data_IF_406731940111
#
_entry.id   IF_406731940111
#
_cell.length_a   1.000
_cell.length_b   1.000
_cell.length_c   1.000
_cell.angle_alpha   90.00
_cell.angle_beta   90.00
_cell.angle_gamma   90.00
#
_symmetry.space_group_name_H-M   'P 1'
#
loop_
_entity.id
_entity.type
_entity.pdbx_description
1 polymer ?
#
# COMPACT_ATOMS: atom_id res chain seq x y z
N UNK A 1 -13.25 -2.75 8.21
CA UNK A 1 -14.73 -2.49 8.00
C UNK A 1 -15.57 -1.91 8.81
N UNK A 2 -15.84 -0.07 8.87
CA UNK A 2 -16.60 0.16 10.12
C UNK A 2 -17.58 0.92 9.60
N UNK A 3 -19.14 0.65 10.00
CA UNK A 3 -20.21 0.93 9.48
C UNK A 3 -20.77 0.06 7.89
N UNK A 4 -20.84 -1.53 8.27
CA UNK A 4 -21.30 -2.51 7.13
C UNK A 4 -22.58 -2.45 7.60
N UNK A 5 -23.39 -2.64 6.86
CA UNK A 5 -24.67 -2.90 6.64
C UNK A 5 -25.15 -3.88 5.62
N UNK A 6 -25.73 -5.05 6.53
CA UNK A 6 -26.15 -6.22 5.03
C UNK A 6 -27.73 -6.38 5.14
N UNK A 7 -28.27 -6.96 3.92
CA UNK A 7 -29.70 -6.81 3.54
C UNK A 7 -30.35 -5.51 3.93
N UNK A 8 -29.60 -4.45 3.54
CA UNK A 8 -30.54 -3.03 3.86
C UNK A 8 -32.00 -3.45 3.07
N UNK A 9 -33.09 -3.34 3.89
CA UNK A 9 -34.67 -3.54 3.16
C UNK A 9 -34.99 -2.28 2.95
N UNK A 10 -34.68 -1.36 2.69
CA UNK A 10 -35.12 0.24 2.25
C UNK A 10 -33.64 0.64 1.52
N UNK A 11 -33.53 0.31 0.33
CA UNK A 11 -32.41 1.11 -0.19
C UNK A 11 -32.45 2.37 -0.75
N UNK A 12 -33.98 2.83 -0.90
CA UNK A 12 -34.14 4.13 -1.43
C UNK A 12 -34.17 5.20 -0.73
N UNK A 13 -34.66 4.70 0.65
CA UNK A 13 -34.66 5.60 1.96
C UNK A 13 -33.28 5.50 2.36
N UNK A 14 -32.36 4.70 2.40
CA UNK A 14 -31.10 5.08 2.41
C UNK A 14 -29.80 5.83 1.62
N UNK A 15 -30.25 5.21 0.25
CA UNK A 15 -29.36 6.19 -0.83
C UNK A 15 -29.90 7.88 -0.35
N UNK A 16 -31.46 7.99 -0.57
CA UNK A 16 -31.69 9.38 -0.11
C UNK A 16 -30.99 10.41 1.57
N UNK A 17 -31.27 9.64 2.37
CA UNK A 17 -30.41 9.77 3.64
C UNK A 17 -28.76 10.27 2.95
N UNK A 18 -28.03 9.64 2.59
CA UNK A 18 -26.70 9.92 2.13
C UNK A 18 -26.98 10.59 1.55
N UNK A 19 -27.98 11.07 0.12
CA UNK A 19 -27.57 12.63 -0.44
C UNK A 19 -28.41 13.48 0.49
N UNK A 20 -29.27 13.41 1.06
CA UNK A 20 -29.71 14.46 1.74
C UNK A 20 -28.61 15.11 2.33
N UNK A 21 -27.88 14.04 3.30
CA UNK A 21 -26.59 14.58 4.15
C UNK A 21 -25.72 15.49 3.44
N UNK A 22 -25.39 14.84 2.14
CA UNK A 22 -24.28 15.45 1.43
C UNK A 22 -24.89 16.22 0.38
N UNK A 23 -25.91 16.78 0.53
CA UNK A 23 -26.34 17.38 -0.79
C UNK A 23 -25.48 18.88 -0.63
N UNK A 24 -25.03 19.37 -0.47
CA UNK A 24 -24.20 20.78 -0.49
C UNK A 24 -22.92 20.24 -0.99
N UNK A 25 -22.55 19.12 -0.88
CA UNK A 25 -20.92 19.15 -1.83
C UNK A 25 -21.20 18.29 -2.92
N UNK A 26 -22.51 17.87 -3.76
CA UNK A 26 -23.22 17.00 -4.95
C UNK A 26 -23.33 17.84 -5.81
N UNK A 27 -22.81 18.18 -7.47
CA UNK A 27 -23.40 18.97 -8.21
C UNK A 27 -24.52 17.95 -9.03
N UNK A 28 -24.62 16.40 -8.91
CA UNK A 28 -25.61 15.57 -9.73
C UNK A 28 -25.12 14.26 -9.16
N UNK A 29 -25.48 13.51 -10.13
CA UNK A 29 -25.80 12.20 -9.62
C UNK A 29 -25.71 11.45 -11.46
N UNK A 30 -24.34 10.96 -10.98
CA UNK A 30 -23.80 10.50 -13.15
C UNK A 30 -24.33 8.90 -12.73
N UNK A 31 -24.41 8.37 -13.37
CA UNK A 31 -24.89 6.64 -14.00
C UNK A 31 -23.86 6.18 -15.22
N UNK A 32 -23.67 5.37 -14.93
CA UNK A 32 -22.44 4.72 -16.05
C UNK A 32 -22.41 3.71 -16.06
N UNK A 33 -22.16 2.69 -17.00
CA UNK A 33 -22.89 1.09 -17.33
C UNK A 33 -21.95 0.76 -18.11
N UNK A 34 -21.32 -0.23 -18.15
CA UNK A 34 -21.10 -1.01 -19.71
C UNK A 34 -21.72 -2.40 -19.78
N UNK A 35 -22.36 -2.84 -21.06
CA UNK A 35 -23.08 -4.04 -21.38
C UNK A 35 -22.27 -4.36 -22.98
N UNK A 36 -22.34 -5.93 -22.25
CA UNK A 36 -22.36 -6.67 -23.59
C UNK A 36 -23.37 -7.53 -23.98
N UNK A 37 -23.18 -7.86 -25.56
CA UNK A 37 -24.34 -8.39 -26.24
C UNK A 37 -24.08 -10.37 -26.07
N UNK A 38 -24.27 -10.97 -26.05
CA UNK A 38 -24.21 -12.50 -25.93
C UNK A 38 -25.39 -13.00 -26.92
N UNK A 39 -25.09 -14.47 -26.92
CA UNK A 39 -26.02 -14.94 -27.80
C UNK A 39 -27.64 -14.82 -27.23
N UNK A 40 -27.72 -14.62 -25.72
CA UNK A 40 -28.78 -15.07 -25.07
C UNK A 40 -29.88 -13.63 -25.01
N UNK A 41 -28.69 -12.42 -25.37
CA UNK A 41 -29.11 -11.18 -25.21
C UNK A 41 -28.16 -10.39 -24.69
N UNK A 42 -28.66 -9.00 -24.33
CA UNK A 42 -27.85 -8.15 -23.94
C UNK A 42 -27.72 -8.67 -21.87
N UNK A 43 -26.71 -8.74 -21.75
CA UNK A 43 -25.86 -8.48 -20.29
C UNK A 43 -25.36 -7.87 -19.79
N UNK A 44 -25.62 -6.99 -18.28
CA UNK A 44 -24.82 -6.14 -17.85
C UNK A 44 -23.56 -6.63 -17.12
N UNK A 45 -22.30 -6.22 -17.38
CA UNK A 45 -21.17 -6.27 -17.11
C UNK A 45 -20.79 -5.58 -15.13
N UNK A 46 -21.14 -4.07 -15.53
CA UNK A 46 -21.25 -3.37 -14.16
C UNK A 46 -21.66 -2.16 -14.56
N UNK A 47 -22.53 -1.41 -13.68
CA UNK A 47 -23.24 -0.18 -13.36
C UNK A 47 -22.46 0.36 -12.38
N UNK A 48 -22.08 1.88 -12.48
CA UNK A 48 -21.86 3.28 -11.25
C UNK A 48 -23.26 4.09 -11.35
N UNK A 49 -23.70 4.25 -9.98
CA UNK A 49 -24.52 5.48 -9.92
C UNK A 49 -23.38 6.45 -8.53
N UNK A 50 -23.08 7.55 -9.33
CA UNK A 50 -21.86 8.29 -8.96
C UNK A 50 -22.37 9.84 -7.98
N UNK A 51 -22.31 10.26 -6.93
CA UNK A 51 -22.33 11.52 -6.30
C UNK A 51 -20.99 12.47 -6.78
N UNK A 52 -21.29 13.60 -7.70
CA UNK A 52 -20.07 14.25 -8.76
C UNK A 52 -19.94 15.17 -7.45
N UNK A 53 -18.95 15.12 -7.19
CA UNK A 53 -18.01 16.66 -6.09
C UNK A 53 -17.80 17.65 -7.26
N UNK A 54 -18.10 18.72 -6.64
CA UNK A 54 -17.46 19.85 -7.90
C UNK A 54 -16.39 20.25 -7.66
N UNK A 55 -15.42 19.98 -8.58
CA UNK A 55 -14.09 19.78 -8.36
C UNK A 55 -13.49 20.84 -9.54
N UNK A 56 -14.26 21.79 -10.38
CA UNK A 56 -13.91 23.11 -10.83
C UNK A 56 -13.90 22.42 -12.01
N UNK A 57 -13.50 21.46 -12.18
CA UNK A 57 -14.01 21.04 -14.38
C UNK A 57 -15.19 20.38 -14.40
N UNK A 58 -15.89 21.52 -15.67
CA UNK A 58 -17.16 20.66 -15.76
C UNK A 58 -16.94 19.82 -16.64
N UNK A 59 -17.71 18.34 -15.76
CA UNK A 59 -18.01 17.12 -15.99
C UNK A 59 -19.05 17.12 -16.86
N UNK A 60 -18.27 16.98 -18.38
CA UNK A 60 -18.93 17.04 -19.59
C UNK A 60 -19.46 15.77 -19.75
N UNK A 61 -20.53 15.31 -19.98
CA UNK A 61 -21.20 14.33 -20.41
C UNK A 61 -20.67 13.74 -21.53
N UNK A 62 -19.98 12.25 -21.34
CA UNK A 62 -19.66 11.11 -22.11
C UNK A 62 -21.01 11.12 -22.80
N UNK A 63 -20.87 11.09 -24.74
CA UNK A 63 -21.74 10.17 -25.65
C UNK A 63 -22.14 9.19 -24.83
N UNK A 64 -22.91 8.65 -25.05
CA UNK A 64 -23.00 6.80 -25.16
C UNK A 64 -22.17 6.04 -26.65
N UNK A 65 -20.89 5.20 -25.82
CA UNK A 65 -20.36 4.61 -27.01
C UNK A 65 -21.28 2.89 -27.45
N UNK A 66 -21.33 2.59 -28.75
CA UNK A 66 -21.80 2.19 -29.14
C UNK A 66 -20.98 0.98 -29.81
N UNK A 67 -20.55 -0.20 -29.73
CA UNK A 67 -19.74 -0.92 -30.71
C UNK A 67 -20.83 -2.71 -30.73
N UNK A 68 -20.16 -2.96 -31.82
CA UNK A 68 -20.72 -4.08 -32.28
C UNK A 68 -21.44 -5.31 -31.25
N UNK A 69 -20.81 -5.49 -30.12
CA UNK A 69 -21.47 -5.93 -29.09
C UNK A 69 -21.12 -6.01 -27.55
N UNK A 70 -20.68 -4.60 -27.48
CA UNK A 70 -20.86 -3.79 -26.16
C UNK A 70 -21.09 -2.35 -26.03
N UNK A 71 -22.02 -2.12 -25.21
CA UNK A 71 -22.35 -0.72 -25.46
C UNK A 71 -21.79 0.02 -23.89
N UNK A 72 -21.56 1.35 -23.84
CA UNK A 72 -20.82 2.44 -22.45
C UNK A 72 -21.17 3.08 -22.56
N UNK A 73 -22.67 2.86 -21.60
CA UNK A 73 -23.40 4.02 -21.29
C UNK A 73 -23.25 4.99 -20.23
N UNK A 74 -23.79 6.22 -20.49
CA UNK A 74 -23.35 7.43 -19.32
C UNK A 74 -24.78 8.07 -19.39
N UNK A 75 -25.58 8.35 -18.58
CA UNK A 75 -26.19 9.97 -18.26
C UNK A 75 -26.48 10.36 -16.86
N UNK A 76 -27.07 11.33 -16.29
CA UNK A 76 -27.80 11.81 -15.48
C UNK A 76 -28.64 11.69 -14.74
N UNK A 77 -28.63 11.67 -13.43
CA UNK A 77 -30.08 11.24 -12.71
C UNK A 77 -30.02 12.52 -11.60
N UNK A 78 -31.49 12.95 -11.85
CA UNK A 78 -32.23 14.29 -10.82
C UNK A 78 -32.34 13.03 -9.50
N UNK A 79 -32.90 13.17 -8.48
CA UNK A 79 -33.23 12.48 -7.54
C UNK A 79 -34.48 11.79 -7.80
N UNK A 80 -35.26 11.89 -8.08
CA UNK A 80 -36.55 11.20 -8.65
C UNK A 80 -35.93 10.35 -9.90
N UNK A 81 -35.27 10.59 -10.97
CA UNK A 81 -34.49 9.29 -11.52
C UNK A 81 -33.61 8.50 -10.79
N UNK A 82 -33.17 8.58 -10.17
CA UNK A 82 -32.47 7.79 -8.64
C UNK A 82 -33.05 6.77 -7.86
N UNK A 83 -34.47 7.35 -7.45
CA UNK A 83 -35.48 6.86 -6.88
C UNK A 83 -36.21 6.03 -7.64
N UNK A 84 -36.17 5.81 -8.92
CA UNK A 84 -37.11 5.44 -10.16
C UNK A 84 -35.65 4.49 -10.50
N UNK A 85 -34.69 4.39 -10.48
CA UNK A 85 -33.74 3.48 -11.08
C UNK A 85 -33.59 2.35 -9.71
N UNK A 86 -33.76 2.42 -8.52
CA UNK A 86 -33.53 1.89 -7.18
C UNK A 86 -34.74 0.81 -7.48
N UNK A 87 -36.27 1.79 -7.41
CA UNK A 87 -37.44 0.84 -7.84
C UNK A 87 -37.47 -0.48 -9.00
N UNK A 88 -36.88 0.08 -10.11
CA UNK A 88 -36.65 -0.73 -11.39
C UNK A 88 -35.60 -1.87 -11.25
N UNK A 89 -34.12 -1.91 -10.48
CA UNK A 89 -33.53 -2.75 -9.67
C UNK A 89 -34.51 -3.74 -9.30
N UNK A 90 -35.04 -2.93 -8.16
CA UNK A 90 -36.25 -3.81 -7.44
C UNK A 90 -37.33 -4.76 -8.17
N UNK A 91 -37.82 -4.35 -9.07
CA UNK A 91 -38.51 -4.75 -9.99
C UNK A 91 -37.81 -6.15 -10.99
N UNK A 92 -36.55 -6.16 -10.73
CA UNK A 92 -35.68 -6.89 -11.95
C UNK A 92 -35.42 -6.00 -13.54
N UNK A 93 -35.58 -5.01 -13.32
CA UNK A 93 -35.36 -4.38 -14.50
C UNK A 93 -34.28 -3.13 -14.49
N UNK A 94 -33.67 -3.11 -15.56
CA UNK A 94 -32.85 -2.23 -15.87
C UNK A 94 -32.80 -1.40 -17.25
N UNK A 95 -33.73 -0.07 -17.35
CA UNK A 95 -33.31 0.97 -18.44
C UNK A 95 -32.04 1.52 -18.78
N UNK A 96 -31.31 1.73 -19.97
CA UNK A 96 -30.15 2.47 -20.26
C UNK A 96 -30.69 2.73 -21.82
N UNK A 97 -31.28 3.87 -21.91
CA UNK A 97 -31.38 4.62 -23.10
C UNK A 97 -33.24 3.53 -23.19
N UNK A 98 -32.97 3.09 -25.04
CA UNK A 98 -34.15 2.34 -25.31
C UNK A 98 -33.54 0.51 -24.70
N UNK A 99 -32.73 0.46 -24.14
CA UNK A 99 -32.28 -0.98 -24.00
C UNK A 99 -32.96 -1.15 -22.60
N UNK A 100 -33.70 -2.21 -22.45
CA UNK A 100 -33.91 -3.33 -21.28
C UNK A 100 -33.53 -4.09 -21.06
N UNK A 101 -32.98 -4.32 -19.62
CA UNK A 101 -32.61 -5.87 -18.91
C UNK A 101 -33.74 -6.44 -18.07
N UNK A 102 -33.97 -7.50 -18.07
CA UNK A 102 -34.69 -7.96 -17.54
C UNK A 102 -33.78 -9.22 -16.94
N UNK A 103 -34.32 -9.86 -15.07
CA UNK A 103 -33.78 -10.52 -14.58
C UNK A 103 -34.92 -11.71 -13.61
N UNK A 104 -34.71 -12.63 -14.12
CA UNK A 104 -35.51 -13.66 -13.24
C UNK A 104 -35.13 -14.08 -11.65
N UNK A 105 -33.77 -13.27 -11.28
CA UNK A 105 -33.31 -13.66 -10.31
C UNK A 105 -34.22 -12.45 -9.04
N UNK A 106 -34.85 -13.23 -8.24
CA UNK A 106 -35.81 -12.85 -7.12
C UNK A 106 -35.03 -12.09 -5.83
N UNK A 107 -33.88 -12.24 -6.05
CA UNK A 107 -32.54 -12.26 -4.34
C UNK A 107 -32.11 -11.09 -5.06
N UNK A 108 -32.35 -10.13 -4.55
CA UNK A 108 -31.46 -8.49 -4.35
C UNK A 108 -31.16 -8.46 -2.86
N UNK A 109 -30.21 -8.73 -2.63
CA UNK A 109 -29.42 -8.52 -0.95
C UNK A 109 -28.63 -7.07 -1.23
N UNK A 110 -29.42 -5.86 -1.08
CA UNK A 110 -28.37 -4.94 -0.95
C UNK A 110 -27.66 -5.08 0.13
N UNK A 111 -26.26 -4.65 -0.10
CA UNK A 111 -25.25 -4.14 1.28
C UNK A 111 -24.36 -2.79 0.53
N UNK A 112 -24.60 -2.76 1.86
CA UNK A 112 -23.78 -0.70 2.50
C UNK A 112 -22.00 -0.59 3.56
N UNK A 113 -21.71 -0.05 2.80
CA UNK A 113 -20.26 0.07 3.72
C UNK A 113 -19.53 1.48 4.03
N UNK A 114 -18.97 1.94 4.79
CA UNK A 114 -18.67 2.99 5.06
C UNK A 114 -16.98 2.58 4.22
N UNK A 115 -16.31 3.64 3.16
CA UNK A 115 -15.02 3.32 2.60
C UNK A 115 -14.19 4.69 3.38
N UNK A 116 -12.68 4.07 3.75
CA UNK A 116 -12.39 5.80 4.25
C UNK A 116 -11.72 6.05 2.66
N UNK A 117 -10.84 7.21 2.73
CA UNK A 117 -10.18 8.03 1.40
C UNK A 117 -9.76 6.68 1.00
N UNK A 118 -9.29 6.95 -0.73
CA UNK A 118 -8.22 5.67 -1.21
C UNK A 118 -8.74 4.49 -1.19
N UNK A 119 -9.66 4.15 -1.36
CA UNK A 119 -10.31 2.59 -1.43
C UNK A 119 -10.22 2.48 -2.74
N UNK A 120 -10.81 0.65 -3.04
CA UNK A 120 -11.31 -0.01 -4.52
C UNK A 120 -11.96 0.19 -4.93
N UNK A 121 -13.04 1.18 -4.74
CA UNK A 121 -14.31 1.66 -5.01
C UNK A 121 -14.08 2.96 -5.73
N UNK A 122 -13.73 4.41 -4.97
CA UNK A 122 -13.21 5.48 -5.52
C UNK A 122 -12.64 6.00 -5.08
N UNK A 123 -11.47 6.70 -5.14
CA UNK A 123 -10.77 7.85 -4.32
C UNK A 123 -11.12 9.02 -3.28
N UNK A 124 -12.41 8.64 -3.13
CA UNK A 124 -12.64 9.48 -2.07
C UNK A 124 -13.16 8.81 -0.58
N UNK A 125 -13.67 9.54 0.47
CA UNK A 125 -14.13 8.18 1.58
C UNK A 125 -16.00 8.65 1.38
N UNK A 126 -16.33 7.60 1.55
CA UNK A 126 -18.28 7.69 1.10
C UNK A 126 -18.39 7.03 1.67
N UNK A 127 -19.81 6.14 1.35
CA UNK A 127 -20.30 5.20 1.15
C UNK A 127 -20.36 4.57 -0.33
N UNK A 128 -20.71 2.77 -0.35
CA UNK A 128 -20.66 2.65 -1.21
C UNK A 128 -21.87 1.68 -1.11
N UNK A 129 -23.20 1.63 -1.89
CA UNK A 129 -24.17 0.29 -1.54
C UNK A 129 -23.74 -0.23 -2.82
N UNK A 130 -23.99 -1.63 -2.78
CA UNK A 130 -24.06 -2.40 -4.24
C UNK A 130 -25.18 -3.43 -4.11
N UNK A 131 -25.92 -3.77 -4.77
CA UNK A 131 -26.24 -4.91 -5.44
C UNK A 131 -26.16 -5.78 -6.68
N UNK A 132 -26.55 -7.11 -6.49
CA UNK A 132 -25.93 -7.95 -7.92
C UNK A 132 -27.66 -8.15 -9.06
N UNK A 133 -27.44 -7.73 -9.89
CA UNK A 133 -28.27 -7.45 -11.04
C UNK A 133 -28.41 -8.76 -11.65
N UNK A 134 -27.17 -9.25 -12.16
CA UNK A 134 -27.19 -10.68 -12.60
C UNK A 134 -26.03 -11.42 -12.36
N UNK A 135 -25.87 -12.75 -12.74
CA UNK A 135 -24.72 -14.18 -12.43
C UNK A 135 -24.31 -14.30 -13.42
N UNK A 136 -25.11 -13.55 -14.81
CA UNK A 136 -24.74 -14.31 -16.40
C UNK A 136 -23.12 -13.38 -15.97
N UNK A 137 -22.20 -14.09 -16.84
CA UNK A 137 -20.93 -13.95 -17.29
C UNK A 137 -21.30 -13.01 -18.79
N UNK A 138 -20.25 -12.00 -18.53
CA UNK A 138 -20.15 -11.11 -19.63
C UNK A 138 -19.29 -11.91 -20.62
N UNK A 139 -19.62 -12.03 -21.84
CA UNK A 139 -18.89 -12.56 -23.20
C UNK A 139 -18.01 -12.19 -23.47
N UNK A 140 -17.43 -12.87 -23.94
CA UNK A 140 -15.60 -12.31 -24.15
C UNK A 140 -15.44 -12.20 -25.54
N UNK A 141 -14.99 -11.43 -25.80
CA UNK A 141 -15.07 -10.84 -27.45
C UNK A 141 -13.63 -10.11 -27.60
N UNK A 142 -12.89 -10.01 -28.93
CA UNK A 142 -11.92 -9.65 -28.88
C UNK A 142 -11.85 -8.11 -29.17
N UNK A 143 -10.76 -7.12 -29.82
CA UNK A 143 -11.17 -5.72 -29.73
C UNK A 143 -12.37 -5.21 -29.84
N UNK A 144 -12.69 -3.88 -29.22
CA UNK A 144 -13.82 -3.39 -29.22
C UNK A 144 -13.46 -1.94 -30.12
N UNK A 145 -14.29 -2.42 -31.61
CA UNK A 145 -13.67 -1.57 -32.86
C UNK A 145 -15.85 -0.92 -33.29
N UNK A 146 -15.18 0.18 -33.30
CA UNK A 146 -16.38 1.11 -34.14
C UNK A 146 -15.49 2.81 -34.81
N UNK A 147 -16.18 3.07 -36.05
CA UNK A 147 -15.42 4.30 -36.65
C UNK A 147 -15.21 5.35 -35.89
N UNK A 148 -16.34 5.66 -35.19
CA UNK A 148 -16.14 7.26 -34.50
C UNK A 148 -15.66 6.71 -32.96
N UNK A 149 -15.55 5.75 -32.60
CA UNK A 149 -15.03 5.03 -30.68
C UNK A 149 -14.08 5.07 -30.50
N UNK A 150 -13.38 5.25 -28.99
CA UNK A 150 -11.94 4.74 -29.14
C UNK A 150 -11.34 3.08 -29.31
N UNK A 151 -10.88 2.80 -29.62
CA UNK A 151 -9.96 1.44 -29.98
C UNK A 151 -10.40 0.88 -28.15
N UNK A 152 -10.41 -0.34 -28.15
CA UNK A 152 -9.85 -1.22 -26.90
C UNK A 152 -9.68 -2.23 -27.50
N UNK A 153 -8.78 -3.12 -26.52
CA UNK A 153 -8.14 -4.17 -26.92
C UNK A 153 -9.20 -5.38 -26.76
N UNK A 154 -9.99 -4.79 -25.41
CA UNK A 154 -11.23 -6.15 -25.09
C UNK A 154 -11.91 -5.25 -23.98
N UNK A 155 -12.67 -5.92 -23.49
CA UNK A 155 -13.96 -4.95 -22.90
C UNK A 155 -13.72 -5.17 -21.30
N UNK A 156 -12.55 -5.55 -20.74
CA UNK A 156 -11.88 -5.69 -19.68
C UNK A 156 -10.95 -4.18 -19.43
N UNK A 157 -10.11 -3.56 -20.50
CA UNK A 157 -9.88 -1.96 -20.36
C UNK A 157 -10.68 -1.14 -20.68
N UNK A 158 -12.02 -1.82 -21.63
CA UNK A 158 -13.27 -0.64 -22.09
C UNK A 158 -13.83 -1.21 -20.54
N UNK A 159 -14.30 -1.50 -19.42
CA UNK A 159 -14.70 -1.10 -18.60
C UNK A 159 -13.56 -0.34 -17.60
N UNK A 160 -12.77 -0.98 -17.50
CA UNK A 160 -11.48 0.39 -16.61
C UNK A 160 -11.23 1.46 -17.12
N UNK A 161 -11.53 1.71 -18.25
CA UNK A 161 -11.25 3.54 -18.49
C UNK A 161 -12.21 3.85 -18.83
N UNK A 162 -13.86 3.41 -18.60
CA UNK A 162 -15.54 4.08 -18.61
C UNK A 162 -16.11 4.18 -17.21
N UNK A 163 -15.83 3.18 -15.99
CA UNK A 163 -16.17 3.17 -15.17
C UNK A 163 -15.36 3.78 -13.71
N UNK A 164 -15.45 4.61 -12.94
CA UNK A 164 -14.49 5.43 -12.19
C UNK A 164 -13.67 4.52 -10.61
N UNK A 165 -13.41 3.37 -11.18
CA UNK A 165 -12.97 2.38 -10.33
C UNK A 165 -11.39 2.21 -10.55
N UNK A 166 -10.53 3.15 -8.97
CA UNK A 166 -9.22 3.33 -9.01
C UNK A 166 -8.45 2.00 -9.61
N UNK A 167 -9.17 0.44 -9.25
CA UNK A 167 -8.51 -0.71 -9.31
C UNK A 167 -9.98 -1.62 -10.21
N UNK A 168 -9.66 -2.28 -11.43
CA UNK A 168 -10.60 -2.99 -11.41
C UNK A 168 -9.94 -4.16 -12.19
N UNK A 169 -10.51 -5.71 -11.74
CA UNK A 169 -9.56 -6.94 -11.83
C UNK A 169 -10.21 -7.95 -13.02
N UNK A 170 -10.95 -7.35 -14.26
CA UNK A 170 -11.49 -8.13 -15.19
C UNK A 170 -12.50 -9.02 -14.90
N UNK A 171 -12.20 -10.11 -15.40
CA UNK A 171 -13.03 -11.40 -14.92
C UNK A 171 -13.43 -11.76 -14.28
N UNK A 172 -12.11 -11.50 -13.57
CA UNK A 172 -11.86 -11.64 -11.71
C UNK A 172 -12.49 -10.82 -11.04
N UNK A 173 -12.99 -9.72 -11.55
CA UNK A 173 -13.82 -8.40 -10.48
C UNK A 173 -14.71 -8.96 -9.38
N UNK A 174 -14.85 -8.75 -8.39
CA UNK A 174 -15.94 -9.63 -7.65
C UNK A 174 -17.26 -8.48 -8.02
N UNK A 175 -17.45 -6.87 -8.60
CA UNK A 175 -18.58 -6.43 -8.99
C UNK A 175 -19.16 -6.35 -10.12
N UNK A 176 -18.67 -7.08 -11.37
CA UNK A 176 -19.32 -7.82 -12.05
C UNK A 176 -20.80 -8.10 -11.74
N UNK A 177 -21.13 -8.09 -13.01
CA UNK A 177 -22.83 -8.40 -12.22
C UNK A 177 -23.34 -7.05 -11.75
N UNK A 178 -23.06 -6.36 -10.65
CA UNK A 178 -23.47 -5.70 -9.76
C UNK A 178 -23.44 -4.44 -10.26
N UNK A 179 -24.61 -3.55 -9.32
CA UNK A 179 -24.76 -2.14 -9.53
C UNK A 179 -23.91 -1.38 -8.08
N UNK A 180 -23.25 -0.32 -8.34
CA UNK A 180 -22.25 0.37 -7.05
C UNK A 180 -22.99 1.73 -7.11
N UNK A 181 -23.72 1.83 -6.07
CA UNK A 181 -23.58 3.45 -5.94
C UNK A 181 -22.37 3.47 -4.87
N UNK A 182 -21.77 5.12 -5.58
CA UNK A 182 -20.64 5.36 -4.81
C UNK A 182 -20.62 6.55 -4.99
N UNK A 183 -20.72 7.02 -3.02
CA UNK A 183 -21.71 8.26 -2.54
C UNK A 183 -20.23 8.83 -1.88
N UNK A 184 -19.49 9.47 -2.15
CA UNK A 184 -18.48 10.35 -1.58
C UNK A 184 -19.15 11.34 0.03
N UNK A 185 -18.46 10.86 0.63
CA UNK A 185 -18.57 12.13 2.15
C UNK A 185 -17.81 13.28 2.01
N UNK A 186 -18.68 14.45 1.98
CA UNK A 186 -18.24 15.82 1.53
C UNK A 186 -18.62 16.60 2.24
N UNK A 187 -19.09 16.05 4.20
CA UNK A 187 -19.09 17.24 4.91
C UNK A 187 -18.09 17.53 5.46
N UNK A 188 -17.29 16.56 5.98
CA UNK A 188 -16.04 16.08 6.80
C UNK A 188 -15.05 14.79 6.36
N UNK A 189 -13.97 14.84 5.74
CA UNK A 189 -13.09 13.58 5.46
C UNK A 189 -11.61 13.94 6.44
N UNK A 190 -10.78 13.27 6.38
CA UNK A 190 -9.12 13.41 6.47
C UNK A 190 -8.71 14.32 5.26
N UNK A 191 -8.54 14.50 5.07
CA UNK A 191 -7.24 15.36 3.85
C UNK A 191 -6.03 15.24 3.59
N UNK A 192 -5.08 14.65 4.74
CA UNK A 192 -3.99 14.56 5.06
C UNK A 192 -3.65 14.25 6.52
N UNK A 193 -2.49 13.95 6.94
CA UNK A 193 -1.90 13.46 8.04
C UNK A 193 -0.32 13.32 7.65
N UNK A 194 0.52 14.20 8.35
CA UNK A 194 2.04 14.98 8.24
C UNK A 194 2.62 14.03 9.37
N UNK A 195 3.84 13.19 9.56
CA UNK A 195 4.53 12.36 10.56
C UNK A 195 5.47 13.59 10.32
N UNK A 196 5.57 13.89 11.73
CA UNK A 196 6.86 15.01 12.14
C UNK A 196 7.00 14.16 13.54
N UNK A 197 8.60 13.44 13.68
CA UNK A 197 8.85 12.61 14.64
C UNK A 197 7.64 11.75 15.23
N UNK A 198 7.69 11.75 16.91
CA UNK A 198 6.62 11.02 17.18
C UNK A 198 4.95 11.53 17.30
N UNK A 199 4.89 12.56 16.38
CA UNK A 199 3.38 13.65 15.93
C UNK A 199 3.08 13.66 14.76
N UNK A 200 1.70 13.28 14.62
CA UNK A 200 0.68 13.29 13.39
C UNK A 200 0.05 14.00 13.15
N UNK A 201 0.28 15.29 12.76
CA UNK A 201 -0.58 16.58 12.32
C UNK A 201 -1.36 16.05 11.25
N UNK A 202 -2.94 15.60 12.02
CA UNK A 202 -4.17 15.59 11.00
C UNK A 202 -4.68 16.34 10.40
N UNK A 203 -5.16 17.03 9.18
CA UNK A 203 -5.91 17.72 8.28
C UNK A 203 -7.31 17.16 8.30
N UNK A 204 -8.06 17.95 8.44
CA UNK A 204 -9.54 17.57 7.80
C UNK A 204 -10.26 18.46 7.06
N UNK A 205 -10.40 17.97 5.66
CA UNK A 205 -11.29 19.04 5.15
C UNK A 205 -12.91 19.18 4.78
N UNK A 206 -14.05 19.63 4.07
CA UNK A 206 -15.47 19.29 4.12
C UNK A 206 -16.29 20.88 4.23
N UNK A 207 -17.40 20.40 3.11
CA UNK A 207 -18.18 21.37 3.12
C UNK A 207 -18.60 21.93 4.54
N UNK A 208 -18.84 21.21 5.77
CA UNK A 208 -19.25 21.12 6.81
C UNK A 208 -18.12 21.32 8.41
N UNK A 209 -16.99 20.93 7.51
CA UNK A 209 -15.78 20.67 8.53
C UNK A 209 -15.49 21.71 9.84
N UNK A 210 -16.01 23.14 9.41
CA UNK A 210 -15.76 24.15 10.10
C UNK A 210 -16.55 24.50 11.06
N UNK A 211 -17.66 23.83 10.89
CA UNK A 211 -18.87 23.62 11.75
C UNK A 211 -19.08 22.87 12.78
N UNK A 212 -18.91 21.73 12.40
CA UNK A 212 -18.83 20.22 12.84
C UNK A 212 -18.58 20.16 14.36
N UNK A 213 -18.61 20.03 15.37
CA UNK A 213 -17.65 19.46 16.51
C UNK A 213 -16.75 18.35 16.37
N UNK A 214 -16.07 18.44 15.52
CA UNK A 214 -15.18 17.29 15.25
C UNK A 214 -14.47 16.61 16.30
N UNK A 215 -13.98 15.30 16.12
CA UNK A 215 -12.54 14.34 16.86
C UNK A 215 -12.16 13.14 16.77
N UNK A 216 -10.96 13.00 16.68
CA UNK A 216 -10.63 11.72 16.05
C UNK A 216 -10.69 11.03 17.62
N UNK A 217 -11.22 9.64 16.87
CA UNK A 217 -11.43 8.74 18.10
C UNK A 217 -10.68 7.34 17.61
N UNK A 218 -9.73 6.55 18.34
CA UNK A 218 -9.23 5.58 17.73
C UNK A 218 -8.32 4.96 19.08
N UNK A 219 -7.38 4.48 18.21
CA UNK A 219 -5.98 3.42 19.05
C UNK A 219 -5.00 3.37 18.58
N UNK A 220 -4.14 3.40 19.49
CA UNK A 220 -2.63 2.61 18.89
C UNK A 220 -2.45 1.48 19.49
N UNK A 221 -1.04 0.68 18.69
CA UNK A 221 -0.72 -0.18 19.51
C UNK A 221 1.21 -0.32 19.61
N UNK A 222 1.43 -0.49 20.70
CA UNK A 222 2.89 -0.91 21.00
C UNK A 222 3.66 -2.10 21.79
N UNK A 223 3.81 -2.74 21.50
CA UNK A 223 4.69 -4.13 22.08
C UNK A 223 3.23 -4.73 22.51
N UNK A 224 2.20 -4.92 21.36
CA UNK A 224 1.09 -5.28 21.80
C UNK A 224 -0.26 -5.12 22.90
N UNK A 225 0.59 -3.96 23.28
CA UNK A 225 -0.54 -3.29 24.41
C UNK A 225 -1.31 -1.78 23.66
N UNK A 226 -2.70 -2.01 24.21
CA UNK A 226 -3.60 -0.91 23.20
C UNK A 226 -3.31 0.60 23.68
N UNK A 227 -3.21 2.00 23.33
CA UNK A 227 -3.66 3.04 23.98
C UNK A 227 -4.33 3.73 23.39
N UNK A 228 -5.49 4.32 23.59
CA UNK A 228 -6.54 5.18 23.41
C UNK A 228 -6.26 6.33 23.41
N UNK A 229 -6.76 6.88 21.81
CA UNK A 229 -6.97 8.08 21.70
C UNK A 229 -7.93 8.87 21.34
N UNK A 230 -8.13 9.95 21.83
CA UNK A 230 -9.60 10.90 21.87
C UNK A 230 -9.01 12.75 21.68
N UNK A 231 -9.01 13.08 20.44
CA UNK A 231 -8.31 14.10 20.31
C UNK A 231 -8.94 14.93 19.83
N UNK A 232 -9.28 16.13 20.06
CA UNK A 232 -10.36 17.16 19.33
C UNK A 232 -10.13 18.08 17.96
N UNK A 233 -10.47 17.97 17.07
CA UNK A 233 -10.33 18.80 15.53
C UNK A 233 -10.63 20.29 16.25
N UNK A 234 -9.13 21.31 16.16
CA UNK A 234 -9.56 22.20 16.22
C UNK A 234 -8.82 22.58 14.85
N UNK A 235 -9.77 24.09 14.23
CA UNK A 235 -9.44 24.81 13.05
C UNK A 235 -9.36 23.75 11.71
N UNK A 236 -10.08 22.40 12.09
CA UNK A 236 -9.61 21.67 10.89
C UNK A 236 -8.42 20.86 10.95
N UNK A 237 -7.50 20.74 12.17
CA UNK A 237 -6.31 20.28 12.30
C UNK A 237 -6.44 19.64 13.61
N UNK A 238 -5.80 18.55 13.76
CA UNK A 238 -5.56 17.52 15.08
C UNK A 238 -3.72 17.40 15.13
N UNK A 239 -3.36 17.28 16.27
CA UNK A 239 -2.16 16.32 16.30
C UNK A 239 -2.17 15.44 17.48
N UNK A 240 -1.55 13.98 16.79
CA UNK A 240 -1.63 12.71 17.45
C UNK A 240 -0.17 12.85 17.79
N UNK A 241 -0.22 12.55 19.65
CA UNK A 241 1.06 12.09 19.90
C UNK A 241 1.49 10.43 19.64
N UNK A 242 1.75 9.55 19.22
CA UNK A 242 2.07 8.28 18.35
C UNK A 242 3.73 7.40 18.13
N UNK A 243 3.66 7.18 19.58
CA UNK A 243 5.35 6.83 19.37
C UNK A 243 5.95 6.25 17.97
N UNK A 244 7.27 6.04 17.55
CA UNK A 244 7.42 5.44 16.24
C UNK A 244 7.94 4.01 16.31
N UNK A 245 7.42 3.40 17.08
CA UNK A 245 7.42 2.07 17.29
C UNK A 245 6.05 1.52 17.23
N UNK A 246 5.42 2.19 17.06
CA UNK A 246 3.95 1.75 16.94
C UNK A 246 3.74 0.92 15.89
N UNK A 247 3.42 -0.44 15.93
CA UNK A 247 2.52 -1.46 15.30
C UNK A 247 1.90 -1.36 14.61
N UNK A 248 0.57 -0.64 15.10
CA UNK A 248 -1.09 -0.29 14.44
C UNK A 248 -1.60 0.80 15.14
N UNK A 249 -2.05 1.54 13.89
CA UNK A 249 -2.63 2.99 14.30
C UNK A 249 -4.09 2.81 13.44
N UNK A 250 -5.11 3.25 14.61
CA UNK A 250 -6.65 3.03 14.04
C UNK A 250 -7.37 4.63 14.43
N UNK A 251 -7.73 5.59 14.08
CA UNK A 251 -9.01 6.59 14.25
C UNK A 251 -9.63 6.71 13.35
N UNK A 252 -10.68 7.09 13.60
CA UNK A 252 -12.10 7.82 12.99
C UNK A 252 -12.35 8.70 13.27
N UNK A 253 -12.52 9.59 12.06
CA UNK A 253 -12.99 10.90 11.98
C UNK A 253 -14.70 11.07 12.76
N UNK A 254 -15.10 11.27 13.92
CA UNK A 254 -16.30 11.82 14.42
C UNK A 254 -16.83 13.09 15.18
N UNK A 255 -18.30 13.03 15.08
CA UNK A 255 -18.96 14.21 16.03
C UNK A 255 -19.45 13.38 17.25
N UNK A 256 -19.80 14.50 18.05
CA UNK A 256 -20.47 14.24 19.56
C UNK A 256 -21.63 13.77 19.31
N UNK A 257 -22.04 13.26 18.72
CA UNK A 257 -23.43 12.29 18.35
C UNK A 257 -22.71 10.91 17.82
N UNK A 258 -21.77 10.70 18.02
CA UNK A 258 -20.82 9.32 17.45
C UNK A 258 -21.05 9.26 15.50
N UNK A 259 -21.40 10.70 14.58
CA UNK A 259 -21.42 9.89 13.63
C UNK A 259 -19.91 9.61 12.46
N UNK A 260 -19.53 8.94 12.44
CA UNK A 260 -18.29 8.45 11.61
C UNK A 260 -18.21 9.03 10.04
N UNK A 261 -17.28 10.35 9.53
CA UNK A 261 -17.13 10.87 8.60
C UNK A 261 -16.02 10.16 8.09
N UNK A 262 -14.91 9.80 8.31
CA UNK A 262 -13.55 8.97 7.90
C UNK A 262 -13.27 8.50 8.52
N UNK A 263 -12.27 7.21 8.50
CA UNK A 263 -11.34 6.47 9.36
C UNK A 263 -9.61 6.40 8.09
N UNK A 264 -8.69 6.39 9.34
CA UNK A 264 -7.77 5.10 9.01
C UNK A 264 -7.03 4.33 9.88
N UNK A 265 -6.16 3.16 8.71
CA UNK A 265 -6.31 2.22 9.57
C UNK A 265 -4.98 1.86 9.08
N UNK A 266 -4.06 1.55 9.73
CA UNK A 266 -2.86 1.33 9.34
C UNK A 266 -2.13 -0.18 10.48
N UNK A 267 -1.65 -0.81 9.34
CA UNK A 267 -1.04 -2.08 10.63
C UNK A 267 0.49 -2.62 9.07
N UNK A 268 0.84 -3.72 9.87
CA UNK A 268 2.01 -4.12 8.95
C UNK A 268 1.79 -4.46 7.81
N UNK A 269 1.11 -4.75 7.79
CA UNK A 269 -0.28 -5.79 6.25
C UNK A 269 -1.11 -5.06 5.31
N UNK A 270 -1.34 -4.04 6.11
CA UNK A 270 -2.98 -3.26 6.20
C UNK A 270 -2.90 -2.08 6.03
N UNK A 271 -3.07 -1.45 5.19
CA UNK A 271 -3.40 0.43 5.01
C UNK A 271 -4.78 0.79 4.09
N UNK A 272 -5.87 1.32 4.92
CA UNK A 272 -6.82 2.15 4.69
C UNK A 272 -7.22 3.45 5.13
N UNK A 273 -7.46 4.33 4.09
CA UNK A 273 -7.81 6.12 4.42
C UNK A 273 -6.26 6.56 3.35
N UNK A 274 -5.70 7.33 4.04
CA UNK A 274 -5.14 8.55 3.28
C UNK A 274 -3.84 8.01 2.18
N UNK A 275 -3.83 7.02 1.85
CA UNK A 275 -3.58 6.06 0.77
C UNK A 275 -1.54 5.93 1.17
N UNK A 276 -1.25 6.74 2.13
CA UNK A 276 0.19 6.35 2.34
C UNK A 276 0.21 5.83 3.73
N UNK A 277 1.04 4.72 4.52
CA UNK A 277 1.61 3.99 5.66
C UNK A 277 2.22 5.57 6.66
N UNK A 278 1.53 5.99 7.59
CA UNK A 278 2.00 7.30 7.98
C UNK A 278 2.44 6.74 9.46
N UNK A 279 2.52 5.63 10.36
CA UNK A 279 3.15 4.37 11.27
C UNK A 279 4.65 4.53 10.38
N UNK A 280 5.48 4.94 10.11
CA UNK A 280 6.63 4.95 9.56
C UNK A 280 6.60 3.22 9.22
N UNK A 281 6.90 3.03 8.22
CA UNK A 281 7.92 1.71 7.43
C UNK A 281 8.66 1.98 8.04
N UNK A 282 9.26 1.03 8.75
CA UNK A 282 11.11 1.04 9.25
C UNK A 282 11.62 0.95 7.79
N UNK A 283 10.79 0.46 6.72
CA UNK A 283 11.37 0.09 5.10
C UNK A 283 11.32 1.59 4.48
N UNK A 284 10.45 2.91 4.65
CA UNK A 284 11.10 3.95 3.19
C UNK A 284 12.12 4.37 3.24
N UNK A 285 12.48 4.54 4.28
CA UNK A 285 14.21 5.02 4.19
C UNK A 285 14.51 3.88 3.75
N UNK A 286 15.07 2.86 3.72
CA UNK A 286 15.84 1.76 3.74
C UNK A 286 15.64 0.80 2.08
N UNK A 287 13.94 1.40 1.78
CA UNK A 287 14.09 0.75 0.40
C UNK A 287 14.71 2.42 -0.79
N UNK A 288 14.52 3.32 -0.06
CA UNK A 288 15.32 4.39 -0.51
C UNK A 288 17.26 4.26 -0.89
N UNK A 289 17.32 3.54 0.39
CA UNK A 289 18.38 3.51 0.74
C UNK A 289 19.18 2.00 0.19
N UNK A 290 18.21 0.86 -0.34
CA UNK A 290 18.89 0.23 -1.41
C UNK A 290 18.65 0.51 -2.65
N UNK A 291 17.64 1.57 -2.93
CA UNK A 291 17.83 1.75 -4.37
C UNK A 291 18.67 2.93 -4.71
N UNK A 292 19.14 3.51 -3.78
CA UNK A 292 20.80 4.10 -3.58
C UNK A 292 22.00 3.09 -4.33
N UNK A 293 21.75 2.50 -3.26
CA UNK A 293 23.13 1.64 -3.27
C UNK A 293 22.90 0.98 -4.57
N UNK A 294 21.87 0.41 -5.38
CA UNK A 294 21.80 0.16 -6.36
C UNK A 294 22.21 1.05 -7.62
N UNK A 295 21.63 2.21 -7.44
CA UNK A 295 22.39 2.98 -8.19
C UNK A 295 23.56 3.72 -8.09
N UNK A 296 24.28 3.28 -7.45
CA UNK A 296 25.66 3.77 -6.74
C UNK A 296 26.55 2.99 -7.00
N UNK A 297 26.06 1.57 -6.82
CA UNK A 297 27.31 0.79 -6.77
C UNK A 297 27.87 -0.09 -5.98
N UNK A 298 28.69 -1.01 -6.21
CA UNK A 298 29.38 -1.79 -4.65
C UNK A 298 30.75 -0.47 -4.84
N UNK A 299 30.69 -0.39 -3.53
CA UNK A 299 32.33 0.95 -3.08
C UNK A 299 32.49 0.99 -1.98
N UNK A 300 33.24 1.66 -1.32
CA UNK A 300 33.31 2.36 0.09
C UNK A 300 33.10 2.12 0.90
N UNK A 301 31.56 1.63 0.96
CA UNK A 301 30.48 1.95 2.21
C UNK A 301 29.29 1.06 1.23
N UNK A 302 29.57 0.24 0.31
CA UNK A 302 28.11 -0.23 0.14
C UNK A 302 28.79 -1.92 -0.39
N UNK A 303 28.32 -3.46 -0.26
CA UNK A 303 28.81 -4.55 -0.58
C UNK A 303 27.37 -4.98 -0.99
N UNK A 304 27.14 -5.67 -2.15
CA UNK A 304 26.18 -6.00 -2.48
C UNK A 304 26.96 -8.37 -2.26
N UNK A 305 25.77 -8.52 -1.95
CA UNK A 305 25.46 -10.16 -1.87
C UNK A 305 23.88 -10.84 -2.21
N UNK A 306 24.31 -12.24 -2.92
CA UNK A 306 23.26 -13.00 -2.59
C UNK A 306 22.98 -13.44 -1.79
N UNK A 307 21.65 -14.36 -1.26
CA UNK A 307 21.84 -15.28 -0.20
C UNK A 307 23.11 -15.82 0.38
N UNK A 308 23.75 -15.99 1.22
CA UNK A 308 24.65 -16.48 1.86
C UNK A 308 24.07 -18.16 2.87
N UNK A 309 24.55 -19.02 2.45
CA UNK A 309 24.25 -20.16 3.16
C UNK A 309 25.10 -20.45 4.83
N UNK A 310 24.48 -20.73 5.27
CA UNK A 310 25.31 -20.36 6.74
C UNK A 310 25.84 -21.94 7.37
N UNK A 311 25.88 -23.33 6.25
CA UNK A 311 26.01 -24.34 6.90
C UNK A 311 27.69 -24.70 6.47
N UNK A 312 28.51 -25.30 7.63
CA UNK A 312 29.69 -25.42 7.16
C UNK A 312 29.89 -26.74 6.60
N UNK A 313 29.83 -26.46 5.44
CA UNK A 313 30.64 -27.49 4.31
C UNK A 313 32.31 -26.81 4.92
N UNK A 314 33.36 -27.28 4.00
CA UNK A 314 34.54 -27.04 4.51
C UNK A 314 35.02 -25.79 3.53
N UNK A 315 33.96 -25.44 2.81
CA UNK A 315 34.74 -24.02 1.92
C UNK A 315 33.46 -23.25 1.86
N UNK A 316 32.71 -22.68 2.85
CA UNK A 316 32.11 -21.65 2.74
C UNK A 316 32.64 -20.34 2.50
N UNK A 317 33.09 -19.82 1.23
CA UNK A 317 33.84 -18.93 0.97
C UNK A 317 32.85 -17.16 1.28
N UNK A 318 31.69 -17.78 1.10
CA UNK A 318 30.91 -16.61 1.07
C UNK A 318 30.28 -15.71 2.77
N UNK A 319 30.35 -16.58 3.24
CA UNK A 319 30.16 -16.38 5.02
C UNK A 319 31.23 -15.65 5.17
N UNK A 320 32.65 -16.07 5.18
CA UNK A 320 33.98 -15.47 5.28
C UNK A 320 33.91 -14.24 4.08
N UNK A 321 33.89 -14.08 3.24
CA UNK A 321 33.36 -12.79 2.73
C UNK A 321 32.25 -11.51 3.44
N UNK A 322 31.37 -11.91 3.94
CA UNK A 322 30.92 -11.58 4.99
C UNK A 322 31.69 -10.84 6.17
N UNK A 323 32.22 -11.82 6.89
CA UNK A 323 33.25 -11.90 7.89
C UNK A 323 33.79 -10.46 7.67
N UNK A 324 34.81 -10.84 6.54
CA UNK A 324 35.84 -9.81 6.04
C UNK A 324 35.43 -8.38 5.46
N UNK A 325 34.29 -8.71 5.11
CA UNK A 325 33.61 -7.08 4.68
C UNK A 325 33.23 -6.22 5.87
N UNK A 326 32.70 -7.18 7.21
CA UNK A 326 32.43 -6.70 8.65
C UNK A 326 33.60 -5.94 9.16
N UNK A 327 35.09 -6.63 9.15
CA UNK A 327 35.79 -6.14 9.99
C UNK A 327 36.66 -4.95 8.67
N UNK A 328 36.43 -5.44 7.62
CA UNK A 328 36.84 -4.08 6.24
C UNK A 328 36.21 -3.10 7.17
N UNK A 329 35.24 -2.79 7.30
CA UNK A 329 34.42 -1.92 7.20
C UNK A 329 34.47 -0.76 8.62
N UNK A 330 34.27 -1.68 9.69
CA UNK A 330 34.96 -1.33 10.73
C UNK A 330 36.13 -0.80 10.94
N UNK A 331 36.88 -1.28 10.61
CA UNK A 331 38.66 -0.65 10.16
C UNK A 331 38.59 0.38 9.61
N UNK A 332 37.42 0.72 8.47
CA UNK A 332 37.23 1.94 7.96
C UNK A 332 36.17 2.98 8.33
N UNK A 333 35.31 3.58 7.20
CA UNK A 333 34.75 3.95 7.67
C UNK A 333 33.27 3.84 8.09
N UNK A 334 33.34 2.70 8.40
CA UNK A 334 31.93 1.63 8.09
C UNK A 334 31.44 1.78 7.16
N UNK A 335 30.54 1.01 7.03
CA UNK A 335 29.29 0.59 5.36
C UNK A 335 28.09 -0.43 6.17
N UNK A 336 27.83 -0.88 4.96
CA UNK A 336 26.46 -1.56 4.57
C UNK A 336 26.46 -2.51 3.48
N UNK A 337 26.14 -4.19 3.76
CA UNK A 337 26.31 -5.15 3.54
C UNK A 337 24.61 -5.46 2.74
N UNK A 338 24.04 -5.39 1.70
CA UNK A 338 22.85 -5.77 1.42
C UNK A 338 22.69 -7.27 0.68
N UNK A 339 22.23 -7.91 1.77
CA UNK A 339 21.77 -9.50 1.35
C UNK A 339 20.48 -9.49 0.11
N UNK A 340 20.59 -10.46 -0.97
CA UNK A 340 19.77 -10.51 -1.84
C UNK A 340 19.72 -9.85 -3.47
N UNK A 341 20.76 -8.85 -3.22
CA UNK A 341 21.08 -8.43 -4.35
C UNK A 341 22.54 -8.75 -5.15
N UNK A 342 22.65 -8.99 -6.70
CA UNK A 342 23.84 -10.09 -7.04
C UNK A 342 24.72 -8.84 -7.34
N UNK A 343 25.85 -9.15 -8.01
CA UNK A 343 26.67 -8.35 -8.45
C UNK A 343 26.78 -7.52 -9.62
N UNK A 344 25.41 -7.90 -10.25
CA UNK A 344 24.92 -6.79 -11.59
C UNK A 344 23.99 -5.64 -10.50
N UNK A 345 24.15 -5.33 -9.37
CA UNK A 345 23.01 -4.82 -8.88
C UNK A 345 21.31 -5.21 -9.02
N UNK A 346 21.21 -6.29 -9.33
CA UNK A 346 20.19 -6.97 -9.65
C UNK A 346 19.46 -7.21 -8.00
N UNK A 347 18.19 -6.73 -7.85
CA UNK A 347 17.26 -7.30 -7.04
C UNK A 347 16.73 -8.95 -6.98
N UNK A 348 17.19 -9.78 -6.43
CA UNK A 348 17.45 -11.18 -6.67
C UNK A 348 16.27 -11.54 -5.56
N UNK A 349 16.26 -11.10 -4.37
CA UNK A 349 15.51 -11.14 -2.85
C UNK A 349 15.89 -12.33 -2.33
N UNK A 350 15.64 -12.44 -1.21
CA UNK A 350 16.63 -13.88 -0.21
C UNK A 350 15.66 -14.92 -0.32
N UNK A 351 13.89 -14.69 -0.08
CA UNK A 351 12.72 -15.53 0.22
C UNK A 351 12.75 -16.76 -0.41
N UNK A 352 13.55 -16.92 -1.92
CA UNK A 352 13.17 -18.60 -1.97
C UNK A 352 14.36 -19.42 -1.39
N UNK A 353 15.51 -18.87 -1.20
CA UNK A 353 16.56 -19.58 -0.61
C UNK A 353 16.86 -19.38 0.74
N UNK A 354 15.23 -18.62 1.04
CA UNK A 354 15.50 -18.70 2.97
C UNK A 354 14.57 -19.43 3.14
N UNK A 355 13.40 -19.77 2.18
CA UNK A 355 12.84 -21.12 2.61
C UNK A 355 13.60 -22.38 2.30
N UNK A 356 14.69 -22.08 1.76
CA UNK A 356 15.15 -23.82 1.17
C UNK A 356 15.79 -23.75 2.83
N UNK A 357 16.45 -23.00 3.31
CA UNK A 357 17.29 -23.18 4.42
C UNK A 357 16.31 -23.41 5.77
N UNK A 358 15.76 -22.36 5.90
CA UNK A 358 14.58 -22.89 7.42
C UNK A 358 13.77 -23.86 7.01
N UNK A 359 13.45 -24.70 5.62
CA UNK A 359 12.48 -26.02 5.26
C UNK A 359 11.46 -25.61 5.53
N UNK A 360 10.75 -24.63 5.53
CA UNK A 360 9.43 -23.83 5.74
C UNK A 360 9.29 -22.62 4.60
N UNK A 361 8.23 -21.60 5.34
CA UNK A 361 7.75 -20.52 4.68
C UNK A 361 8.81 -19.17 4.71
N UNK A 362 9.28 -18.82 3.60
CA UNK A 362 10.28 -17.39 3.78
C UNK A 362 9.04 -16.11 4.72
N UNK A 363 8.79 -16.26 6.55
CA UNK A 363 8.53 -15.78 6.90
C UNK A 363 9.48 -14.94 7.36
N UNK A 364 9.00 -13.66 8.68
CA UNK A 364 10.00 -13.09 9.00
C UNK A 364 10.62 -13.67 10.36
N UNK A 365 9.77 -14.85 10.93
CA UNK A 365 10.03 -15.84 12.06
C UNK A 365 11.47 -16.67 11.23
N UNK A 366 11.34 -17.03 9.71
CA UNK A 366 12.38 -17.54 9.28
C UNK A 366 13.68 -16.68 9.06
N UNK A 367 13.01 -15.22 8.54
CA UNK A 367 14.13 -14.58 8.41
C UNK A 367 14.86 -13.81 9.68
N UNK A 368 13.97 -13.93 10.59
CA UNK A 368 14.79 -13.71 11.90
C UNK A 368 15.93 -14.74 12.53
N UNK A 369 15.29 -16.06 12.10
CA UNK A 369 16.15 -17.07 12.85
C UNK A 369 17.28 -17.34 11.76
N UNK A 370 17.52 -16.73 10.95
CA UNK A 370 18.44 -16.80 9.55
C UNK A 370 19.61 -15.70 9.94
N UNK A 371 19.16 -14.44 10.73
CA UNK A 371 20.06 -13.44 10.89
C UNK A 371 19.98 -13.79 12.26
N UNK A 372 19.66 -14.65 13.55
CA UNK A 372 20.30 -14.71 14.84
C UNK A 372 21.23 -15.46 14.45
N UNK A 373 21.31 -16.59 13.27
CA UNK A 373 22.56 -17.29 13.28
C UNK A 373 23.32 -16.56 12.87
N UNK A 374 22.92 -16.06 11.53
CA UNK A 374 24.76 -15.32 10.76
C UNK A 374 24.92 -13.91 12.31
N UNK A 375 24.28 -13.51 12.71
CA UNK A 375 25.01 -12.73 13.56
C UNK A 375 26.00 -13.67 14.87
N UNK A 376 25.45 -14.44 15.24
CA UNK A 376 26.42 -15.60 16.15
C UNK A 376 27.47 -15.56 15.38
N UNK A 377 27.55 -16.21 13.99
CA UNK A 377 28.96 -16.30 13.19
C UNK A 377 29.37 -15.24 13.56
N UNK A 378 29.33 -14.19 13.14
CA UNK A 378 30.23 -12.69 13.31
C UNK A 378 30.67 -12.83 14.43
N UNK A 379 29.87 -12.93 15.32
CA UNK A 379 30.38 -12.49 16.42
C UNK A 379 30.99 -13.58 17.16
N UNK A 380 30.90 -14.72 16.71
CA UNK A 380 32.39 -15.91 17.19
C UNK A 380 33.10 -15.62 16.56
N UNK A 381 33.60 -14.87 15.29
CA UNK A 381 34.68 -14.97 14.16
C UNK A 381 35.31 -13.88 14.56
N UNK A 382 34.77 -12.15 14.84
CA UNK A 382 35.21 -10.92 15.13
C UNK A 382 35.70 -11.15 16.23
N UNK A 383 36.91 -10.40 16.46
CA UNK A 383 37.83 -9.95 17.54
C UNK A 383 37.66 -8.33 18.05
N UNK A 384 36.84 -8.07 18.54
CA UNK A 384 37.53 -6.47 18.90
C UNK A 384 35.40 -6.00 19.16
N UNK A 385 35.11 -4.67 19.76
CA UNK A 385 34.06 -3.89 19.77
C UNK A 385 33.58 -3.99 18.66
N UNK A 386 32.12 -4.24 17.55
CA UNK A 386 31.97 -3.71 16.93
C UNK A 386 30.20 -3.10 16.63
N UNK A 387 29.85 -2.20 16.34
CA UNK A 387 28.87 -1.86 16.25
C UNK A 387 27.91 -2.30 14.95
N UNK A 388 26.78 -3.19 15.07
CA UNK A 388 26.33 -3.91 13.79
C UNK A 388 24.66 -4.15 14.12
N UNK A 389 24.15 -3.85 13.14
CA UNK A 389 22.66 -3.41 12.99
C UNK A 389 22.13 -4.54 12.18
N UNK A 390 21.57 -5.42 12.25
CA UNK A 390 20.67 -5.81 10.81
C UNK A 390 19.34 -5.43 10.73
N UNK A 391 18.80 -4.91 9.56
CA UNK A 391 17.76 -4.48 8.94
C UNK A 391 17.18 -5.24 7.90
N UNK A 392 16.19 -5.00 8.28
CA UNK A 392 15.56 -5.92 6.22
C UNK A 392 14.13 -5.02 5.86
N UNK A 393 13.80 -5.38 4.73
CA UNK A 393 13.29 -4.41 4.15
C UNK A 393 12.37 -5.28 2.80
N UNK A 394 11.23 -5.19 2.33
CA UNK A 394 11.12 -5.14 1.00
C UNK A 394 10.66 -4.59 0.03
N UNK A 395 11.69 -4.28 -0.95
CA UNK A 395 12.10 -3.55 -2.42
C UNK A 395 11.27 -4.16 -3.85
N UNK A 396 10.31 -3.66 -4.04
CA UNK A 396 9.84 -4.40 -5.27
C UNK A 396 9.50 -5.98 -5.03
N UNK A 397 8.76 -6.20 -4.22
CA UNK A 397 8.67 -7.40 -3.55
C UNK A 397 9.57 -8.59 -3.82
N UNK A 398 10.98 -8.32 -3.09
CA UNK A 398 11.86 -8.88 -2.64
C UNK A 398 12.25 -8.46 -1.62
N UNK A 399 12.38 -9.31 -0.65
CA UNK A 399 13.25 -9.41 0.25
C UNK A 399 14.38 -8.97 0.24
N UNK A 400 14.98 -8.16 1.05
CA UNK A 400 16.73 -7.59 1.12
C UNK A 400 17.10 -7.45 2.76
N UNK A 401 18.16 -8.16 2.75
CA UNK A 401 18.72 -7.77 4.09
C UNK A 401 19.85 -6.51 4.67
N UNK A 402 19.80 -5.54 5.44
CA UNK A 402 20.76 -4.60 5.27
C UNK A 402 21.71 -5.41 6.70
N UNK A 403 22.61 -5.14 6.61
CA UNK A 403 23.66 -5.50 7.53
C UNK A 403 24.35 -3.87 7.87
N UNK A 404 24.20 -3.45 8.49
CA UNK A 404 25.13 -1.76 8.75
C UNK A 404 25.95 -1.81 9.94
N UNK A 405 27.29 -1.73 9.28
CA UNK A 405 28.62 -1.47 10.01
C UNK A 405 29.38 -0.24 10.65
N UNK A 406 29.16 -0.01 11.90
CA UNK A 406 29.55 1.46 12.21
C UNK A 406 31.15 1.00 12.09
N UNK A 407 31.65 2.21 12.05
CA UNK A 407 33.28 2.44 11.90
C UNK A 407 33.51 2.29 13.81
N UNK A 408 34.84 1.21 13.89
CA UNK A 408 34.84 1.13 15.02
C UNK A 408 35.66 1.90 16.16
N UNK A 409 35.51 2.35 17.30
CA UNK A 409 35.43 3.39 18.38
C UNK A 409 37.39 3.01 18.28
N UNK A 410 37.44 1.42 18.72
CA UNK A 410 38.92 1.24 19.38
C UNK A 410 39.17 0.18 17.84
N UNK A 411 40.12 0.21 17.21
CA UNK A 411 40.85 -0.39 16.41
C UNK A 411 41.90 -0.79 16.79
N UNK A 412 42.86 -2.16 16.22
CA UNK A 412 41.97 -3.02 14.92
C UNK A 412 40.97 -3.86 15.40
N UNK A 413 39.89 -3.43 14.36
CA UNK A 413 38.82 -5.15 14.58
C UNK A 413 39.84 -6.37 13.54
N UNK A 414 39.42 -7.76 13.97
CA UNK A 414 40.55 -8.48 13.64
C UNK A 414 39.65 -9.81 13.33
N UNK A 415 39.80 -10.65 12.73
CA UNK A 415 39.05 -12.05 12.46
C UNK A 415 40.29 -13.47 13.06
N UNK A 416 39.31 -13.88 14.45
CA UNK A 416 40.19 -15.25 14.89
C UNK A 416 40.59 -16.03 13.90
N UNK A 417 41.81 -16.36 14.35
CA UNK A 417 43.04 -16.89 13.82
C UNK A 417 43.56 -16.60 12.47
N UNK A 418 42.94 -15.36 12.08
CA UNK A 418 43.58 -14.87 10.86
C UNK A 418 44.86 -13.56 11.38
N UNK A 419 45.28 -14.06 10.47
CA UNK A 419 46.90 -13.28 10.88
C UNK A 419 46.68 -11.72 10.10
N UNK A 420 46.22 -11.41 9.20
CA UNK A 420 45.48 -10.39 8.44
C UNK A 420 44.55 -9.28 8.81
N UNK A 421 45.01 -7.95 9.16
CA UNK A 421 43.79 -7.07 9.09
C UNK A 421 43.63 -6.62 7.87
N UNK A 422 42.22 -6.28 7.57
CA UNK A 422 41.82 -5.80 6.54
C UNK A 422 41.49 -4.48 6.50
N UNK A 423 41.26 -3.73 5.25
CA UNK A 423 40.50 -2.55 5.14
C UNK A 423 39.98 -2.68 3.91
N UNK A 424 38.67 -1.65 3.77
CA UNK A 424 38.13 -1.26 2.41
C UNK A 424 38.60 -0.07 1.46
N UNK A 425 39.04 -0.67 0.17
CA UNK A 425 39.44 0.04 -0.89
C UNK A 425 38.75 0.15 -2.09
N UNK A 426 38.40 1.02 -2.65
CA UNK A 426 36.87 1.33 -3.72
C UNK A 426 36.03 -0.23 -2.60
N UNK A 427 35.55 -0.93 -3.73
CA UNK A 427 34.56 -2.02 -3.67
C UNK A 427 35.78 -2.98 -3.02
N UNK A 428 36.82 -3.35 -2.79
CA UNK A 428 37.44 -4.18 -2.67
C UNK A 428 37.76 -4.50 -0.97
N UNK A 429 37.90 -5.48 -0.30
CA UNK A 429 38.38 -6.07 1.18
C UNK A 429 39.90 -6.05 1.04
N UNK A 430 41.06 -5.75 1.27
CA UNK A 430 42.41 -5.64 0.97
C UNK A 430 42.97 -6.07 2.36
N UNK A 431 44.25 -6.81 2.75
CA UNK A 431 44.77 -6.86 3.39
C UNK A 431 45.70 -5.70 3.52
N UNK A 432 45.43 -5.13 4.90
CA UNK A 432 46.45 -3.52 5.45
C UNK A 432 48.12 -4.43 5.29
N UNK A 433 48.88 -3.82 4.88
CA UNK A 433 50.11 -3.60 4.59
C UNK A 433 50.58 -2.99 6.07
N UNK A 434 51.77 -3.74 6.22
CA UNK A 434 52.81 -3.12 7.14
C UNK A 434 52.71 -2.24 8.33
N UNK A 435 52.77 -1.32 6.57
CA UNK A 435 53.05 0.53 6.55
C UNK A 435 51.32 1.26 7.23
N UNK A 436 50.66 0.51 6.50
CA UNK A 436 49.22 0.79 7.24
C UNK A 436 48.13 0.62 8.49
N UNK A 437 49.11 -0.68 8.97
CA UNK A 437 48.71 -1.41 10.38
C UNK A 437 49.08 -0.07 11.61
N UNK A 438 50.11 0.82 11.34
CA UNK A 438 50.17 2.29 12.22
C UNK A 438 49.09 2.79 12.33
N UNK A 439 48.04 3.19 11.12
CA UNK A 439 47.31 4.20 11.16
C UNK A 439 46.25 3.21 11.89
N UNK A 440 46.08 1.92 11.44
CA UNK A 440 44.56 1.19 12.00
C UNK A 440 45.41 1.08 14.10
N UNK A 441 46.07 1.29 14.36
CA UNK A 441 46.15 0.70 15.55
C UNK A 441 46.11 2.14 16.69
N UNK A 442 47.24 2.90 15.96
CA UNK A 442 46.81 4.59 16.13
C UNK A 442 46.38 5.27 15.58
N UNK A 443 45.37 5.80 15.60
CA UNK A 443 44.79 6.62 14.75
C UNK A 443 44.76 8.28 14.95
N UNK A 444 45.63 8.31 15.82
CA UNK A 444 45.95 9.51 15.74
C UNK A 444 47.40 9.99 16.94
N UNK A 445 48.24 10.56 16.25
CA UNK A 445 49.86 10.86 16.64
C UNK A 445 49.72 11.30 18.05
N UNK A 446 50.91 10.39 18.70
CA UNK A 446 51.33 11.25 19.90
C UNK A 446 52.51 11.10 18.97
N UNK A 447 53.17 12.42 18.75
CA UNK A 447 54.12 13.19 18.49
C UNK A 447 55.15 12.57 19.59
N UNK A 448 56.29 11.89 20.05
CA UNK A 448 56.87 11.75 21.14
C UNK A 448 57.60 10.65 21.30
N UNK A 449 58.72 10.40 19.92
CA UNK A 449 60.29 9.75 20.44
C UNK A 449 60.84 11.04 20.19
#
# INVERSE_FOLDING_TARGET
>A
MINRELNITDPIKRVAEILESNAKGYCGLRRRAVLSHSNDGWVLVACTVEGIISSGNETQSSAVRQYSQAMLFEDWLTDQDCRDFINQIEQGRLCFGELILETTESNRHWSGEQVPLSNYHMDCAGYVLSTRFSADRAARFGALLAPEQPYYPDLDEAVRDWLPFPVYHGDSDSRNGDIVFLLPETRAFLSDAIPNGNRIGVRVAGTDAGQLSLMLKGAWWEDGLIHHLDVPINKQHAELNIPSNASRLEYALIDAKGTVYDFQRENEYQHAGLGRKRLRNVDAPLVAIVHEACLTGEGMKVEFKPFVELDIGKNNTKLSEIIRTVVAFANSVGGRIFLGIDDNCALIGIDTKLAQWAKASADEAACNSYLGTLRGKIRDMVVGDTTIHFLQALVDNQRVVIIEVSEAKERPISIRQDNYLYIRRGASNVRATPGEWRNIICPQGINGF
#
